data_IF_783751621552
#
_entry.id   IF_783751621552
#
_cell.length_a   1.000
_cell.length_b   1.000
_cell.length_c   1.000
_cell.angle_alpha   90.00
_cell.angle_beta   90.00
_cell.angle_gamma   90.00
#
_symmetry.space_group_name_H-M   'P 1'
#
loop_
_entity.id
_entity.type
_entity.pdbx_description
1 polymer ?
#
# COMPACT_ATOMS: atom_id res chain seq x y z
N UNK A 1 -12.35 13.18 2.99
CA UNK A 1 -14.10 13.46 3.22
C UNK A 1 -14.68 12.23 3.89
N UNK A 2 -15.80 12.41 4.65
CA UNK A 2 -16.55 11.07 4.88
C UNK A 2 -17.53 11.03 3.97
N UNK A 3 -17.25 9.45 3.53
CA UNK A 3 -17.98 8.53 2.50
C UNK A 3 -17.48 9.03 1.23
N UNK A 4 -16.04 9.65 0.95
CA UNK A 4 -14.84 9.61 -0.30
C UNK A 4 -14.36 8.44 0.09
N UNK A 5 -14.56 7.08 0.63
CA UNK A 5 -13.57 6.15 0.81
C UNK A 5 -14.65 4.65 1.07
N UNK A 6 -14.74 4.00 0.21
CA UNK A 6 -15.17 2.75 0.49
C UNK A 6 -13.92 1.37 0.53
N UNK A 7 -13.99 0.19 1.38
CA UNK A 7 -13.32 -0.71 1.59
C UNK A 7 -14.27 -1.96 1.93
N UNK A 8 -14.09 -2.62 1.46
CA UNK A 8 -14.30 -4.14 1.61
C UNK A 8 -13.41 -4.89 2.06
N UNK A 9 -12.84 -4.92 3.64
CA UNK A 9 -12.48 -6.38 4.28
C UNK A 9 -12.34 -7.46 4.16
N UNK A 10 -11.18 -8.74 4.26
CA UNK A 10 -11.07 -9.66 3.98
C UNK A 10 -11.87 -10.45 2.47
N UNK A 11 -10.87 -9.14 1.37
CA UNK A 11 -11.89 -9.18 0.04
C UNK A 11 -11.15 -10.96 -0.43
N UNK A 12 -9.81 -11.60 0.21
CA UNK A 12 -9.58 -12.69 -0.55
C UNK A 12 -10.23 -13.56 -0.33
N UNK A 13 -10.85 -13.92 1.14
CA UNK A 13 -11.43 -15.19 1.88
C UNK A 13 -13.31 -14.86 0.93
N UNK A 14 -13.71 -13.68 1.18
CA UNK A 14 -14.96 -13.05 0.63
C UNK A 14 -15.01 -13.67 -0.95
N UNK A 15 -13.77 -13.13 -1.82
CA UNK A 15 -13.82 -14.05 -3.34
C UNK A 15 -13.70 -15.68 -3.12
N UNK A 16 -12.95 -16.00 -2.48
CA UNK A 16 -12.74 -17.67 -2.36
C UNK A 16 -14.35 -18.51 -1.75
N UNK A 17 -14.93 -17.31 -0.95
CA UNK A 17 -15.89 -18.37 -0.61
C UNK A 17 -17.44 -17.97 -2.21
N UNK A 18 -17.08 -16.84 -2.48
CA UNK A 18 -18.16 -16.57 -3.50
C UNK A 18 -17.95 -16.48 -4.91
N UNK A 19 -16.47 -17.41 -5.03
CA UNK A 19 -16.26 -17.43 -6.88
C UNK A 19 -14.60 -18.14 -6.67
N UNK A 20 -15.03 -19.73 -6.25
CA UNK A 20 -13.65 -20.18 -6.15
C UNK A 20 -12.92 -19.67 -7.06
N UNK A 21 -13.16 -20.39 -8.50
CA UNK A 21 -12.71 -20.28 -9.73
C UNK A 21 -12.09 -19.03 -9.91
N UNK A 22 -12.54 -17.90 -9.51
CA UNK A 22 -12.30 -16.59 -10.13
C UNK A 22 -10.96 -16.26 -8.81
N UNK A 23 -10.91 -16.64 -7.56
CA UNK A 23 -10.38 -16.67 -6.51
C UNK A 23 -9.01 -17.07 -7.25
N UNK A 24 -9.32 -18.64 -7.31
CA UNK A 24 -8.46 -19.15 -7.83
C UNK A 24 -6.53 -18.41 -9.05
N UNK A 25 -8.27 -17.88 -10.32
CA UNK A 25 -7.19 -17.61 -11.53
C UNK A 25 -6.33 -15.88 -10.77
N UNK A 26 -7.52 -15.36 -10.14
CA UNK A 26 -6.61 -13.70 -9.53
C UNK A 26 -5.66 -14.73 -8.51
N UNK A 27 -5.64 -14.80 -7.54
CA UNK A 27 -4.84 -14.88 -6.56
C UNK A 27 -3.03 -15.83 -6.93
N UNK A 28 -3.53 -16.85 -7.63
CA UNK A 28 -2.42 -17.90 -8.08
C UNK A 28 -2.06 -17.36 -9.74
N UNK A 29 -2.07 -16.01 -9.65
CA UNK A 29 -1.20 -15.11 -11.19
C UNK A 29 0.39 -15.44 -11.11
N UNK A 30 0.77 -15.72 -11.87
CA UNK A 30 2.26 -15.61 -11.75
C UNK A 30 2.93 -14.39 -11.64
N UNK A 31 1.95 -13.45 -11.97
CA UNK A 31 2.93 -12.02 -11.75
C UNK A 31 3.16 -11.53 -10.19
N UNK A 32 1.95 -12.11 -9.58
CA UNK A 32 1.80 -11.82 -8.20
C UNK A 32 3.04 -13.09 -7.19
N UNK A 33 2.70 -14.16 -8.06
CA UNK A 33 3.71 -14.76 -7.05
C UNK A 33 5.18 -15.20 -7.47
N UNK A 34 5.84 -14.30 -8.73
CA UNK A 34 6.76 -13.77 -8.91
C UNK A 34 7.12 -12.51 -7.86
N UNK A 35 6.34 -11.61 -7.70
CA UNK A 35 6.68 -10.53 -6.88
C UNK A 35 6.78 -10.60 -5.31
N UNK A 36 6.23 -12.13 -4.71
CA UNK A 36 5.87 -12.14 -3.41
C UNK A 36 6.93 -13.32 -3.43
N UNK A 37 7.81 -13.89 -3.92
CA UNK A 37 8.48 -15.16 -3.97
C UNK A 37 9.81 -14.17 -4.11
N UNK A 38 10.03 -13.45 -4.85
CA UNK A 38 11.17 -12.66 -5.17
C UNK A 38 11.57 -12.07 -4.10
N UNK A 39 10.73 -11.10 -3.08
CA UNK A 39 10.76 -10.42 -1.73
C UNK A 39 11.01 -11.23 -0.74
N UNK A 40 10.01 -12.29 -0.48
CA UNK A 40 9.71 -12.82 0.91
C UNK A 40 10.18 -14.68 0.81
N UNK A 41 10.68 -14.96 -0.39
CA UNK A 41 10.74 -15.86 -0.50
C UNK A 41 9.51 -16.97 -0.60
N UNK A 42 9.59 -18.62 -0.38
CA UNK A 42 7.94 -19.53 -0.30
C UNK A 42 7.41 -19.32 0.31
N UNK A 43 6.18 -19.67 0.71
CA UNK A 43 5.40 -20.36 2.02
C UNK A 43 5.42 -18.57 2.58
N UNK A 44 4.84 -17.55 1.76
CA UNK A 44 4.20 -15.93 2.40
C UNK A 44 2.86 -16.29 2.84
N UNK A 45 2.00 -15.44 3.40
CA UNK A 45 0.83 -15.11 3.87
C UNK A 45 0.23 -13.80 3.17
N UNK A 46 -0.61 -14.06 2.39
CA UNK A 46 -1.44 -12.85 1.91
C UNK A 46 -3.02 -12.31 2.59
N UNK A 47 -2.85 -11.34 2.57
CA UNK A 47 -4.20 -10.71 3.23
C UNK A 47 -4.50 -9.60 2.00
N UNK A 48 -6.03 -9.34 1.66
CA UNK A 48 -6.33 -8.49 1.16
C UNK A 48 -7.61 -7.87 1.19
N UNK A 49 -7.43 -6.22 0.38
CA UNK A 49 -9.19 -5.14 0.75
C UNK A 49 -8.76 -4.44 -0.67
N UNK A 50 -10.26 -4.54 -0.83
CA UNK A 50 -10.67 -3.55 -2.20
C UNK A 50 -10.99 -2.32 -0.93
N UNK A 51 -10.67 -1.43 -2.20
CA UNK A 51 -10.26 0.06 -1.89
C UNK A 51 -10.92 1.04 -2.78
N UNK A 52 -12.26 1.50 -2.62
CA UNK A 52 -12.61 2.56 -3.57
C UNK A 52 -12.32 3.70 -2.87
N UNK A 53 -12.16 4.56 -3.79
CA UNK A 53 -12.01 6.37 -3.75
C UNK A 53 -12.41 7.06 -4.78
N UNK A 54 -13.73 7.76 -4.18
CA UNK A 54 -14.91 8.54 -4.79
C UNK A 54 -13.84 9.50 -5.78
N UNK A 55 -14.39 10.25 -6.55
CA UNK A 55 -14.03 11.80 -6.90
C UNK A 55 -14.04 12.64 -5.94
N UNK A 56 -13.27 13.73 -5.32
CA UNK A 56 -13.18 14.48 -4.38
C UNK A 56 -12.56 13.59 -3.06
N UNK A 57 -12.46 12.73 -3.24
CA UNK A 57 -11.29 11.70 -1.73
C UNK A 57 -10.10 12.14 -1.86
N UNK A 58 -9.79 13.02 -0.45
CA UNK A 58 -8.37 13.66 -0.14
C UNK A 58 -6.99 12.18 0.03
N UNK A 59 -5.86 13.07 -0.30
CA UNK A 59 -5.18 12.57 -0.26
C UNK A 59 -5.02 11.59 1.01
N UNK A 60 -4.08 10.66 1.21
CA UNK A 60 -3.51 9.94 2.97
C UNK A 60 -1.99 10.88 3.00
N UNK A 61 -2.59 11.20 4.42
CA UNK A 61 -1.30 11.60 4.84
C UNK A 61 0.11 10.71 4.59
N UNK A 62 1.35 11.03 3.98
CA UNK A 62 2.53 9.76 3.97
C UNK A 62 2.63 8.94 5.09
N UNK A 63 3.13 8.07 5.14
CA UNK A 63 3.43 6.97 6.15
C UNK A 63 4.34 5.86 5.68
N UNK A 64 4.54 4.88 6.91
CA UNK A 64 4.88 3.76 6.61
C UNK A 64 4.13 2.78 7.17
N UNK A 65 3.99 1.27 6.64
CA UNK A 65 3.15 0.69 7.04
C UNK A 65 4.14 -0.64 7.54
N UNK A 66 4.06 -1.11 8.76
CA UNK A 66 4.88 -2.02 9.02
C UNK A 66 4.10 -2.61 10.58
N UNK A 67 4.40 -3.41 11.43
CA UNK A 67 3.50 -3.94 12.83
C UNK A 67 3.28 -2.62 13.34
N UNK A 68 4.52 -2.01 13.60
CA UNK A 68 4.40 -0.39 14.46
C UNK A 68 4.08 1.07 14.31
N UNK A 69 3.48 0.52 12.77
CA UNK A 69 3.35 1.55 11.74
C UNK A 69 2.30 2.77 12.50
N UNK A 70 1.53 2.48 13.36
CA UNK A 70 0.32 2.68 13.73
C UNK A 70 0.52 3.43 15.06
N UNK A 71 1.80 2.74 15.84
CA UNK A 71 1.91 3.06 17.02
C UNK A 71 2.54 4.58 17.51
N UNK A 72 2.51 4.98 18.68
CA UNK A 72 2.46 6.67 18.90
C UNK A 72 4.22 6.35 18.97
N UNK A 73 4.84 7.37 18.75
CA UNK A 73 6.45 7.83 18.80
C UNK A 73 7.14 6.78 20.32
N UNK A 74 6.56 7.15 20.98
CA UNK A 74 6.58 6.91 22.78
C UNK A 74 6.52 5.28 22.65
N UNK A 75 5.10 4.50 22.23
CA UNK A 75 4.86 3.22 22.70
C UNK A 75 6.48 2.76 21.58
N UNK A 76 6.67 3.21 20.17
CA UNK A 76 7.47 2.60 19.12
C UNK A 76 9.26 2.57 19.32
N UNK A 77 9.07 3.63 20.56
CA UNK A 77 10.39 4.10 21.07
C UNK A 77 10.53 2.84 22.11
N UNK A 78 10.26 2.27 22.91
CA UNK A 78 10.07 0.95 23.77
C UNK A 78 10.84 -0.52 22.88
N UNK A 79 10.83 -0.36 21.35
CA UNK A 79 11.18 -1.83 20.69
C UNK A 79 12.83 -1.43 19.93
N UNK A 80 13.40 -2.54 20.40
CA UNK A 80 14.95 -2.31 19.67
C UNK A 80 15.24 -2.22 18.43
N UNK A 81 15.63 -1.16 17.95
CA UNK A 81 16.12 -1.02 16.21
C UNK A 81 15.47 -2.19 15.67
N UNK A 82 16.22 -3.34 15.95
CA UNK A 82 16.32 -4.35 14.90
C UNK A 82 14.79 -5.14 14.45
N UNK A 83 13.85 -4.43 15.04
CA UNK A 83 12.29 -5.04 15.17
C UNK A 83 12.13 -3.75 14.09
N UNK A 84 12.50 -2.74 14.16
CA UNK A 84 11.61 -1.67 13.32
C UNK A 84 12.54 -1.91 11.69
N UNK A 85 13.83 -2.38 11.70
CA UNK A 85 14.45 -2.85 10.19
C UNK A 85 13.82 -4.13 9.65
N UNK A 86 13.22 -5.29 10.84
CA UNK A 86 13.32 -6.48 9.95
C UNK A 86 11.48 -6.18 9.67
N UNK A 87 10.64 -5.62 10.14
CA UNK A 87 9.46 -5.93 10.18
C UNK A 87 9.17 -5.60 8.20
N UNK A 88 9.74 -4.64 8.13
CA UNK A 88 9.63 -4.30 6.41
C UNK A 88 10.29 -4.77 5.68
N UNK A 89 11.35 -5.75 5.94
CA UNK A 89 11.83 -6.49 5.42
C UNK A 89 11.23 -7.99 5.04
N UNK A 90 10.27 -8.05 5.81
CA UNK A 90 9.24 -9.21 6.34
C UNK A 90 8.51 -9.50 5.90
N UNK A 91 7.99 -8.02 4.72
CA UNK A 91 6.41 -8.06 4.52
C UNK A 91 6.61 -7.35 2.86
N UNK A 92 5.67 -7.39 2.44
CA UNK A 92 5.60 -6.92 0.95
C UNK A 92 4.33 -6.50 0.49
N UNK A 93 3.99 -4.97 0.28
CA UNK A 93 2.57 -4.58 -0.28
C UNK A 93 2.56 -4.46 -1.72
N UNK A 94 1.12 -4.23 -1.87
CA UNK A 94 0.71 -4.57 -3.23
C UNK A 94 -0.30 -3.73 -3.57
N UNK A 95 -0.63 -3.56 -4.85
CA UNK A 95 -2.12 -2.37 -5.34
C UNK A 95 -2.47 -3.27 -6.98
N UNK A 96 -3.41 -4.02 -6.86
CA UNK A 96 -3.83 -4.27 -8.20
C UNK A 96 -5.05 -3.11 -8.69
N UNK A 97 -4.72 -2.36 -9.81
CA UNK A 97 -5.79 -1.95 -10.33
C UNK A 97 -6.71 -2.47 -10.61
N UNK A 98 -8.25 -2.09 -10.41
CA UNK A 98 -9.50 -2.56 -10.83
C UNK A 98 -10.24 -1.48 -12.18
N UNK A 99 -9.46 -0.51 -11.96
CA UNK A 99 -10.03 0.60 -13.64
C UNK A 99 -8.39 0.81 -13.64
N UNK A 100 -8.36 1.78 -14.95
CA UNK A 100 -7.52 3.03 -14.92
C UNK A 100 -7.23 3.84 -13.99
N UNK A 101 -6.19 4.26 -13.75
CA UNK A 101 -5.87 5.32 -12.57
C UNK A 101 -5.14 6.33 -13.74
N UNK A 102 -5.23 7.06 -13.59
CA UNK A 102 -4.24 8.67 -14.44
C UNK A 102 -4.48 9.28 -13.17
N UNK A 103 -3.21 10.29 -12.95
CA UNK A 103 -2.93 10.92 -11.85
C UNK A 103 -3.77 11.70 -10.97
N UNK A 104 -4.74 11.83 -11.93
CA UNK A 104 -5.87 12.72 -11.60
C UNK A 104 -7.09 11.75 -10.62
N UNK A 105 -7.00 10.67 -10.95
CA UNK A 105 -7.60 9.56 -9.76
C UNK A 105 -6.73 9.17 -8.43
N UNK A 106 -5.54 10.07 -8.48
CA UNK A 106 -4.82 9.87 -6.97
C UNK A 106 -4.32 8.87 -6.88
N UNK A 107 -3.43 7.88 -7.68
CA UNK A 107 -2.56 6.84 -7.33
C UNK A 107 -1.26 6.88 -6.06
N UNK A 108 -1.30 5.80 -5.96
CA UNK A 108 0.08 5.68 -4.74
C UNK A 108 1.32 6.76 -4.93
N UNK A 109 1.01 7.33 -4.12
CA UNK A 109 2.65 8.50 -3.58
C UNK A 109 3.52 7.13 -3.34
N UNK A 110 4.90 7.52 -3.89
CA UNK A 110 6.07 7.16 -3.50
C UNK A 110 7.00 7.76 -3.32
N UNK A 111 7.91 7.97 -1.95
CA UNK A 111 8.93 8.87 -1.97
C UNK A 111 10.71 7.73 -2.62
N UNK A 112 10.83 7.36 -3.50
CA UNK A 112 11.85 6.77 -4.31
C UNK A 112 13.23 6.74 -2.90
N UNK A 113 13.57 5.42 -2.72
CA UNK A 113 14.71 5.51 -2.21
C UNK A 113 14.76 5.75 -0.37
N UNK A 114 13.23 5.81 0.13
CA UNK A 114 13.19 6.16 1.61
C UNK A 114 13.29 5.05 2.65
N UNK A 115 13.14 4.03 1.80
CA UNK A 115 13.18 2.96 2.43
C UNK A 115 14.84 2.72 3.14
N UNK A 116 15.59 3.13 2.24
CA UNK A 116 17.07 3.48 3.22
C UNK A 116 17.20 4.15 4.65
N UNK A 117 16.15 4.93 4.54
CA UNK A 117 16.50 6.01 5.49
C UNK A 117 16.29 5.11 7.35
N UNK A 118 16.63 3.60 7.79
CA UNK A 118 16.35 3.30 8.51
C UNK A 118 15.98 4.18 10.31
N UNK A 119 17.19 5.29 10.50
CA UNK A 119 16.44 5.68 11.91
C UNK A 119 15.16 6.43 12.03
N UNK A 120 14.55 6.49 11.06
CA UNK A 120 13.56 7.29 10.57
C UNK A 120 12.17 6.93 10.59
N UNK A 121 11.48 5.80 11.84
CA UNK A 121 10.37 5.06 11.06
C UNK A 121 9.20 5.94 11.36
N UNK A 122 9.33 6.61 12.83
CA UNK A 122 8.51 7.55 13.02
C UNK A 122 8.31 8.85 12.78
N UNK A 123 9.13 9.89 11.44
CA UNK A 123 9.69 10.63 10.89
C UNK A 123 9.11 11.46 10.13
N UNK A 124 7.89 10.00 9.53
CA UNK A 124 7.06 10.29 8.75
C UNK A 124 5.61 11.67 9.44
N UNK A 125 6.01 11.94 11.12
CA UNK A 125 4.99 12.76 11.66
C UNK A 125 5.73 14.09 11.91
N UNK A 126 6.75 13.78 11.15
CA UNK A 126 7.32 15.54 11.31
C UNK A 126 7.08 16.64 10.27
N UNK A 127 6.90 17.50 10.17
CA UNK A 127 6.95 18.67 9.15
C UNK A 127 7.55 18.46 8.01
N UNK A 128 9.22 18.85 8.13
CA UNK A 128 10.04 18.59 7.46
C UNK A 128 9.82 17.48 6.29
N UNK A 129 9.50 16.47 7.12
CA UNK A 129 9.63 15.13 6.42
C UNK A 129 8.86 14.99 5.37
N UNK A 130 7.31 15.55 6.26
CA UNK A 130 6.10 15.71 5.18
C UNK A 130 6.31 16.70 4.21
N UNK A 131 7.22 17.81 4.00
CA UNK A 131 7.16 18.66 3.01
C UNK A 131 8.46 17.94 1.70
N UNK A 132 9.40 17.36 2.75
CA UNK A 132 9.96 16.72 1.45
C UNK A 132 9.52 15.47 0.69
N UNK A 133 8.60 14.85 1.29
CA UNK A 133 7.88 14.05 0.71
C UNK A 133 7.11 14.31 -0.05
N UNK A 134 5.80 15.72 0.25
CA UNK A 134 5.22 16.13 -1.11
C UNK A 134 5.85 16.62 -2.64
N UNK A 135 7.43 17.59 -1.87
CA UNK A 135 8.55 18.03 -2.68
C UNK A 135 8.83 16.98 -3.64
N UNK A 136 8.98 15.29 -3.36
CA UNK A 136 9.43 14.70 -3.98
C UNK A 136 9.26 13.11 -4.40
N UNK A 137 7.70 12.74 -3.93
CA UNK A 137 6.97 11.86 -4.40
C UNK A 137 7.02 11.52 -5.66
N UNK A 138 6.78 10.68 -6.60
CA UNK A 138 6.65 10.25 -7.83
C UNK A 138 5.25 9.51 -7.74
N UNK A 139 4.72 9.48 -8.53
CA UNK A 139 2.95 8.43 -8.76
C UNK A 139 3.02 7.94 -9.98
N UNK A 140 2.94 7.07 -10.01
CA UNK A 140 2.64 5.85 -11.37
C UNK A 140 1.26 5.75 -11.93
N UNK A 141 0.67 6.60 -13.56
CA UNK A 141 -0.32 5.78 -13.31
C UNK A 141 -0.39 4.97 -14.16
N UNK A 142 -1.87 3.22 -13.44
CA UNK A 142 -1.65 2.33 -14.01
C UNK A 142 -2.81 2.26 -14.93
N UNK A 143 -2.75 0.85 -15.83
CA UNK A 143 -4.29 0.52 -16.57
C UNK A 143 -4.49 -0.30 -15.69
N UNK A 144 -6.00 -0.81 -16.21
CA UNK A 144 -6.56 -1.77 -15.32
C UNK A 144 -5.94 -3.14 -15.78
N UNK A 145 -5.59 -3.94 -14.69
CA UNK A 145 -5.08 -5.17 -14.26
C UNK A 145 -3.11 -4.95 -14.37
N UNK A 146 -2.51 -3.54 -13.93
CA UNK A 146 -1.61 -3.58 -13.69
C UNK A 146 -1.75 -3.95 -11.99
N UNK A 147 -0.13 -3.96 -11.88
CA UNK A 147 0.03 -3.98 -10.04
C UNK A 147 1.45 -3.26 -9.80
N UNK A 148 1.10 -2.76 -8.70
CA UNK A 148 2.41 -1.92 -8.18
C UNK A 148 2.81 -2.62 -6.95
N UNK A 149 4.06 -2.89 -6.94
CA UNK A 149 4.19 -3.82 -5.45
C UNK A 149 5.75 -2.80 -5.03
N UNK A 150 5.65 -2.89 -3.59
CA UNK A 150 7.04 -2.00 -2.89
C UNK A 150 6.89 -2.15 -1.40
N UNK A 151 7.78 -2.15 -1.01
CA UNK A 151 8.17 -2.31 0.66
C UNK A 151 7.50 -1.33 1.54
N UNK A 152 7.01 -2.17 2.73
CA UNK A 152 5.81 -1.00 3.46
C UNK A 152 6.95 -0.05 4.02
N UNK A 153 8.27 0.11 4.31
CA UNK A 153 9.39 0.86 4.51
C UNK A 153 9.41 2.56 3.67
N UNK A 154 9.03 2.18 2.49
CA UNK A 154 8.63 3.13 1.30
C UNK A 154 7.60 4.35 2.07
N UNK A 155 8.07 5.72 1.89
CA UNK A 155 7.43 6.13 2.41
C UNK A 155 6.30 6.38 1.77
N UNK A 156 4.88 6.42 1.75
CA UNK A 156 3.64 6.56 0.93
C UNK A 156 2.66 6.88 1.14
N UNK A 157 1.49 6.93 0.56
CA UNK A 157 0.45 7.45 0.73
C UNK A 157 -0.57 7.88 -0.44
N UNK A 158 -1.97 7.58 -0.38
CA UNK A 158 -2.92 7.48 -1.58
C UNK A 158 -2.98 8.84 -1.72
N UNK A 159 -2.99 9.42 -3.35
CA UNK A 159 -2.96 10.59 -3.63
C UNK A 159 -4.63 11.23 -3.73
N UNK A 160 -4.99 12.53 -3.66
CA UNK A 160 -6.25 13.13 -3.76
C UNK A 160 -6.69 12.30 -5.01
N UNK A 161 -7.95 12.00 -5.36
CA UNK A 161 -8.90 11.48 -6.40
C UNK A 161 -9.54 13.32 -6.99
N UNK A 162 -8.41 13.76 -7.55
CA UNK A 162 -9.47 15.28 -8.36
C UNK A 162 -10.06 15.19 -9.18
N UNK A 163 -10.26 13.92 -9.98
CA UNK A 163 -11.23 13.88 -11.02
C UNK A 163 -12.37 13.55 -10.43
N UNK A 164 -13.28 13.94 -12.13
CA UNK A 164 -14.93 14.18 -11.67
C UNK A 164 -15.54 13.05 -11.55
N UNK A 165 -14.65 11.72 -12.36
CA UNK A 165 -15.76 10.89 -12.54
C UNK A 165 -15.28 9.29 -12.42
N UNK A 166 -14.12 9.33 -11.80
CA UNK A 166 -13.40 7.93 -11.85
C UNK A 166 -13.18 8.08 -10.05
N UNK A 167 -14.33 6.27 -10.27
CA UNK A 167 -14.13 5.91 -8.94
C UNK A 167 -12.82 4.89 -8.65
N UNK A 168 -11.68 5.40 -8.03
CA UNK A 168 -10.65 4.89 -8.15
C UNK A 168 -10.62 3.08 -7.45
N UNK A 169 -10.59 2.29 -8.21
CA UNK A 169 -10.81 0.79 -7.15
C UNK A 169 -9.14 -0.29 -7.53
N UNK A 170 -8.86 -0.22 -6.41
CA UNK A 170 -7.52 -1.20 -6.48
C UNK A 170 -8.10 -2.35 -5.56
N UNK A 171 -7.35 -3.72 -5.48
CA UNK A 171 -7.40 -4.21 -4.52
C UNK A 171 -5.80 -4.07 -4.03
N UNK A 172 -5.86 -3.89 -2.38
CA UNK A 172 -4.85 -3.88 -1.73
C UNK A 172 -4.05 -4.92 -1.42
N UNK A 173 -3.06 -5.65 -1.50
CA UNK A 173 -2.61 -6.65 -1.36
C UNK A 173 -1.63 -6.29 0.33
N UNK A 174 -1.37 -7.46 1.24
CA UNK A 174 -0.39 -7.41 2.24
C UNK A 174 -0.06 -8.78 2.43
N UNK A 175 1.46 -8.66 2.03
CA UNK A 175 2.11 -9.84 2.03
C UNK A 175 3.22 -10.37 3.34
N UNK A 176 3.32 -11.24 3.59
CA UNK A 176 4.18 -11.20 5.17
C UNK A 176 4.75 -12.60 4.50
N UNK A 177 6.14 -13.04 4.90
CA UNK A 177 6.76 -14.08 5.34
C UNK A 177 6.56 -14.57 6.39
#
# INVERSE_FOLDING_TARGET
AAGANDRIWNSLQKLCESSPDVFLRYFANVAIQTACEAWLGPNYQMTAQVNLVHPGGDAQQAHRDYHLGFQTAEVSALYPSHVHELSPALTLQGAIAHCDMPIESGPTKLLPFSQTYLPGYAAWRREDFRETFEAHYVQLPLSKGDALFFSPAVFHGAGSNVSSNIHRMANLLQVSS
#
